data_IF_693741806626
#
_entry.id   IF_693741806626
#
_cell.length_a   1.000
_cell.length_b   1.000
_cell.length_c   1.000
_cell.angle_alpha   90.00
_cell.angle_beta   90.00
_cell.angle_gamma   90.00
#
_symmetry.space_group_name_H-M   'P 1'
#
loop_
_entity.id
_entity.type
_entity.pdbx_description
1 polymer ?
#
# COMPACT_ATOMS: atom_id res chain seq x y z
N UNK A 1 14.22 14.61 16.95
CA UNK A 1 13.03 13.67 16.22
C UNK A 1 12.74 14.09 15.26
N UNK A 2 12.94 13.39 14.14
CA UNK A 2 12.08 14.09 12.64
C UNK A 2 10.32 13.77 12.95
N UNK A 3 9.75 14.57 12.46
CA UNK A 3 8.55 14.84 12.48
C UNK A 3 7.46 13.75 11.80
N UNK A 4 8.06 13.23 10.99
CA UNK A 4 7.39 12.15 9.69
C UNK A 4 7.58 10.50 9.85
N UNK A 5 8.92 10.57 11.10
CA UNK A 5 9.33 9.13 11.71
C UNK A 5 8.25 8.45 12.61
N UNK A 6 7.85 7.21 12.03
CA UNK A 6 7.02 6.68 12.68
C UNK A 6 8.05 5.33 13.92
N UNK A 7 7.72 4.78 14.45
CA UNK A 7 8.20 3.69 14.88
C UNK A 7 7.92 2.13 14.61
N UNK A 8 9.02 1.50 14.81
CA UNK A 8 8.68 0.33 13.90
C UNK A 8 7.66 -0.37 14.20
N UNK A 9 6.62 -0.89 13.15
CA UNK A 9 5.49 -1.35 13.39
C UNK A 9 5.38 -2.61 14.62
N UNK A 10 3.83 -2.58 15.32
CA UNK A 10 3.54 -3.77 16.34
C UNK A 10 4.09 -4.99 15.92
N UNK A 11 4.40 -5.42 17.20
CA UNK A 11 4.62 -7.17 16.43
C UNK A 11 3.75 -7.85 16.45
N UNK A 12 2.53 -7.50 17.56
CA UNK A 12 1.68 -8.52 18.02
C UNK A 12 0.74 -8.80 17.28
N UNK A 13 0.24 -8.05 15.91
CA UNK A 13 -1.01 -7.84 15.07
C UNK A 13 -0.26 -7.62 13.81
N UNK A 14 0.51 -8.55 13.29
CA UNK A 14 0.51 -8.72 11.97
C UNK A 14 -0.05 -8.17 10.67
N UNK A 15 -0.44 -7.62 9.88
CA UNK A 15 -0.85 -7.28 8.67
C UNK A 15 -1.21 -8.80 7.85
N UNK A 16 -2.54 -8.76 6.84
CA UNK A 16 -2.58 -10.20 6.38
C UNK A 16 -1.77 -10.84 5.42
N UNK A 17 -0.80 -11.77 5.95
CA UNK A 17 0.04 -12.21 5.14
C UNK A 17 -0.78 -12.97 3.62
N UNK A 18 -1.84 -13.28 3.62
CA UNK A 18 -2.51 -14.26 1.93
C UNK A 18 -3.84 -13.78 2.06
N UNK A 19 -4.15 -13.60 1.10
CA UNK A 19 -5.22 -13.23 0.30
C UNK A 19 -5.99 -14.45 0.07
N UNK A 20 -7.63 -14.19 -0.68
CA UNK A 20 -8.07 -14.70 -1.91
C UNK A 20 -8.76 -14.00 -2.83
N UNK A 21 -8.69 -14.71 -3.98
CA UNK A 21 -9.75 -13.84 -5.19
C UNK A 21 -10.84 -14.62 -5.05
N UNK A 22 -11.89 -13.79 -5.73
CA UNK A 22 -13.57 -15.09 -5.80
C UNK A 22 -13.12 -16.22 -6.97
N UNK A 23 -11.86 -16.16 -7.58
CA UNK A 23 -12.17 -17.63 -8.08
C UNK A 23 -11.16 -18.60 -7.09
N UNK A 24 -11.08 -18.23 -5.85
CA UNK A 24 -10.10 -19.24 -4.89
C UNK A 24 -9.13 -18.88 -5.53
N UNK A 25 -7.70 -18.28 -6.37
CA UNK A 25 -6.87 -18.20 -6.20
C UNK A 25 -5.99 -17.65 -5.25
N UNK A 26 -4.88 -18.06 -4.79
CA UNK A 26 -4.58 -17.34 -3.49
C UNK A 26 -3.49 -16.37 -3.67
N UNK A 27 -3.79 -15.49 -3.00
CA UNK A 27 -2.45 -14.34 -2.94
C UNK A 27 -1.70 -13.96 -2.23
N UNK A 28 -0.21 -14.03 -2.22
CA UNK A 28 0.63 -13.85 -1.22
C UNK A 28 0.96 -12.26 -1.58
N UNK A 29 0.49 -12.04 -0.01
CA UNK A 29 0.41 -10.26 0.37
C UNK A 29 1.98 -10.32 0.94
N UNK A 30 2.56 -10.78 1.19
CA UNK A 30 3.69 -10.69 1.92
C UNK A 30 4.99 -10.47 0.88
N UNK A 31 5.06 -11.65 -0.19
CA UNK A 31 5.85 -11.48 -1.24
C UNK A 31 5.06 -10.29 -2.17
N UNK A 32 4.23 -10.15 -2.70
CA UNK A 32 3.80 -9.02 -3.05
C UNK A 32 4.38 -7.55 -2.66
N UNK A 33 3.73 -7.32 -1.15
CA UNK A 33 4.24 -6.24 -0.88
C UNK A 33 6.32 -6.06 -0.90
N UNK A 34 6.77 -6.74 -0.83
CA UNK A 34 8.25 -7.11 -1.01
C UNK A 34 8.93 -6.52 -2.07
N UNK A 35 7.90 -7.14 -2.95
CA UNK A 35 8.19 -6.39 -4.57
C UNK A 35 7.91 -5.32 -4.72
N UNK A 36 6.85 -4.34 -4.25
CA UNK A 36 6.41 -3.12 -4.46
C UNK A 36 7.39 -2.07 -3.96
N UNK A 37 7.45 -2.58 -2.69
CA UNK A 37 8.49 -1.48 -1.89
C UNK A 37 10.22 -1.69 -2.42
N UNK A 38 10.33 -2.58 -3.17
CA UNK A 38 11.52 -3.04 -3.63
C UNK A 38 11.37 -1.68 -4.93
N UNK A 39 10.55 -1.79 -6.00
CA UNK A 39 10.46 -0.95 -6.70
C UNK A 39 9.85 0.54 -6.41
N UNK A 40 9.24 0.91 -4.95
CA UNK A 40 8.95 2.08 -4.59
C UNK A 40 10.78 2.24 -4.18
N UNK A 41 11.48 1.70 -3.63
CA UNK A 41 12.38 2.40 -3.24
C UNK A 41 13.75 2.88 -3.77
N UNK A 42 13.65 1.82 -5.43
CA UNK A 42 14.55 1.96 -6.49
C UNK A 42 13.88 3.45 -7.04
N UNK A 43 12.71 3.69 -6.87
CA UNK A 43 12.35 5.24 -7.24
C UNK A 43 12.85 6.14 -6.70
N UNK A 44 12.57 5.77 -5.02
CA UNK A 44 12.97 7.10 -3.66
C UNK A 44 13.95 6.48 -3.32
N UNK A 45 15.37 6.51 -3.74
CA UNK A 45 16.17 6.37 -2.90
C UNK A 45 16.83 7.19 -1.53
N UNK A 46 15.93 8.17 -1.23
CA UNK A 46 16.11 9.15 -0.36
C UNK A 46 14.99 8.65 1.10
N UNK A 47 14.18 7.57 0.73
CA UNK A 47 13.61 7.00 1.93
C UNK A 47 14.56 6.32 2.50
N UNK A 48 15.30 5.82 2.81
CA UNK A 48 16.59 5.18 3.65
C UNK A 48 16.80 6.44 4.55
N UNK A 49 17.33 7.41 3.86
CA UNK A 49 17.64 8.02 4.41
C UNK A 49 16.77 9.11 5.25
N UNK A 50 15.56 9.46 4.94
CA UNK A 50 14.54 10.11 6.11
C UNK A 50 14.09 8.82 6.74
N UNK A 51 13.71 7.91 6.48
CA UNK A 51 12.91 7.11 7.66
C UNK A 51 13.40 6.14 8.42
N UNK A 52 14.94 5.77 7.66
CA UNK A 52 15.19 4.80 8.61
C UNK A 52 14.67 3.44 7.83
N UNK A 53 15.52 2.39 8.85
CA UNK A 53 14.76 1.10 8.76
C UNK A 53 13.88 0.63 8.91
N UNK A 54 13.04 1.69 9.93
CA UNK A 54 11.90 1.73 10.47
C UNK A 54 10.99 2.00 8.99
N UNK A 55 10.91 2.91 8.48
CA UNK A 55 10.70 3.22 7.12
C UNK A 55 10.42 1.75 6.17
N UNK A 56 11.06 1.16 5.78
CA UNK A 56 11.02 -0.15 5.49
C UNK A 56 10.33 -1.40 5.89
N UNK A 57 10.29 -0.97 7.22
CA UNK A 57 8.89 -2.10 7.82
C UNK A 57 7.79 -1.84 7.84
N UNK A 58 7.81 -0.56 7.70
CA UNK A 58 6.22 -0.07 7.90
C UNK A 58 5.70 0.79 6.24
N UNK A 59 6.95 0.41 4.90
CA UNK A 59 6.57 0.15 3.53
C UNK A 59 6.24 -1.19 3.31
N UNK A 60 6.65 -2.17 3.95
CA UNK A 60 5.78 -3.45 3.92
C UNK A 60 4.34 -3.72 4.53
N UNK A 61 4.49 -3.41 5.47
CA UNK A 61 3.29 -3.43 6.44
C UNK A 61 2.25 -2.76 5.70
N UNK A 62 2.31 -1.71 5.24
CA UNK A 62 1.09 -1.12 4.99
C UNK A 62 0.78 -0.89 3.61
N UNK A 63 2.01 -1.64 2.79
CA UNK A 63 1.50 -2.59 1.26
C UNK A 63 1.22 -4.13 1.69
N UNK A 64 1.34 -4.67 2.36
CA UNK A 64 0.03 -5.66 2.64
C UNK A 64 -1.03 -5.21 3.10
N UNK A 65 -1.45 -4.54 3.71
CA UNK A 65 -2.67 -4.04 3.97
C UNK A 65 -3.23 -3.05 2.98
N UNK A 66 -2.29 -2.30 2.06
CA UNK A 66 -2.92 -2.04 0.62
C UNK A 66 -3.83 -3.21 -0.36
N UNK A 67 -2.94 -4.10 -0.19
CA UNK A 67 -2.92 -5.14 -1.26
C UNK A 67 -4.69 -6.21 -0.95
N UNK A 68 -4.16 -6.46 0.63
CA UNK A 68 -4.93 -6.96 1.25
C UNK A 68 -6.63 -5.79 0.91
N UNK A 69 -6.78 -5.03 1.26
CA UNK A 69 -7.59 -4.17 1.25
C UNK A 69 -8.28 -4.18 -0.50
N UNK A 70 -7.29 -4.29 -1.32
CA UNK A 70 -7.90 -4.07 -2.99
C UNK A 70 -8.13 -5.62 -3.60
N UNK A 71 -8.15 -6.67 -3.11
CA UNK A 71 -9.07 -8.04 -3.02
C UNK A 71 -9.96 -7.62 -1.91
N UNK A 72 -10.06 -7.60 -1.00
CA UNK A 72 -11.12 -7.24 0.18
C UNK A 72 -12.31 -6.68 -1.21
N UNK A 73 -12.22 -5.47 -1.65
CA UNK A 73 -12.77 -4.40 -2.47
C UNK A 73 -13.31 -5.10 -3.29
N UNK A 74 -12.57 -6.07 -4.35
CA UNK A 74 -13.03 -6.77 -5.54
C UNK A 74 -14.31 -8.16 -4.74
N UNK A 75 -14.19 -8.31 -3.91
CA UNK A 75 -15.07 -9.33 -2.95
C UNK A 75 -16.28 -8.36 -2.31
N UNK A 76 -16.11 -7.01 -2.39
CA UNK A 76 -17.34 -5.84 -2.30
C UNK A 76 -17.36 -6.46 -0.34
N UNK A 77 -16.24 -6.27 0.71
CA UNK A 77 -16.09 -6.57 1.94
C UNK A 77 -15.55 -5.06 2.46
N UNK A 78 -15.20 -4.27 1.54
CA UNK A 78 -14.98 -2.67 2.26
C UNK A 78 -14.26 -1.70 0.93
N UNK A 79 -14.52 -0.79 0.82
CA UNK A 79 -13.59 0.36 0.13
C UNK A 79 -12.81 0.66 0.22
N UNK A 80 -11.72 0.32 -0.86
CA UNK A 80 -10.07 0.82 -0.87
C UNK A 80 -10.23 2.15 -0.93
N UNK A 81 -11.03 2.78 -1.52
CA UNK A 81 -10.79 4.41 -1.18
C UNK A 81 -11.49 5.27 -0.22
N UNK A 82 -12.11 4.57 0.92
CA UNK A 82 -12.08 4.78 2.28
C UNK A 82 -10.95 4.12 3.37
N UNK A 83 -10.58 3.00 2.68
CA UNK A 83 -9.73 2.37 3.61
C UNK A 83 -7.91 3.52 3.16
N UNK A 84 -7.40 3.66 1.91
CA UNK A 84 -6.65 4.76 1.43
C UNK A 84 -6.61 6.20 1.74
N UNK A 85 -7.92 6.35 2.10
CA UNK A 85 -8.18 7.93 2.37
C UNK A 85 -7.92 7.60 4.41
N UNK A 86 -8.22 6.63 5.11
CA UNK A 86 -7.86 7.07 6.32
C UNK A 86 -5.81 6.76 6.73
N UNK A 87 -5.66 5.84 5.49
CA UNK A 87 -4.08 6.01 5.62
C UNK A 87 -3.36 6.65 5.26
N UNK A 88 -4.29 7.70 4.45
CA UNK A 88 -3.49 9.24 3.42
C UNK A 88 -3.47 10.13 4.83
N UNK A 89 -4.56 10.17 5.64
CA UNK A 89 -4.94 11.25 6.49
C UNK A 89 -3.82 10.98 7.86
N UNK A 90 -3.52 9.59 8.35
CA UNK A 90 -2.48 8.78 9.25
C UNK A 90 -1.14 9.62 8.19
N UNK A 91 -0.89 9.45 7.15
CA UNK A 91 0.52 9.54 7.04
C UNK A 91 0.78 10.89 6.81
N UNK A 92 -0.24 11.97 6.11
CA UNK A 92 -0.34 13.36 6.20
C UNK A 92 0.03 14.15 7.33
N UNK A 93 -0.58 13.42 8.13
CA UNK A 93 -0.81 13.97 9.97
C UNK A 93 0.93 13.67 10.12
N UNK A 94 1.69 12.71 9.47
CA UNK A 94 3.52 12.91 9.76
C UNK A 94 3.83 13.29 8.58
N UNK A 95 3.53 14.46 7.57
CA UNK A 95 4.47 14.80 6.98
C UNK A 95 4.96 14.14 5.70
N UNK A 96 4.78 12.60 5.88
CA UNK A 96 4.50 11.85 4.59
C UNK A 96 4.24 12.61 3.28
N UNK A 97 5.10 12.74 2.07
CA UNK A 97 4.50 13.25 0.90
C UNK A 97 3.36 12.28 0.12
N UNK A 98 1.98 13.04 0.17
CA UNK A 98 1.20 12.07 -0.54
C UNK A 98 1.05 11.77 -1.76
N UNK A 99 1.88 12.54 -2.56
CA UNK A 99 1.86 11.76 -4.46
C UNK A 99 2.42 10.62 -4.09
N UNK A 100 3.29 10.51 -3.29
CA UNK A 100 4.14 8.98 -3.37
C UNK A 100 3.22 7.94 -3.01
N UNK A 101 2.24 7.88 -2.04
CA UNK A 101 1.19 7.32 -1.19
C UNK A 101 0.68 6.80 -2.74
N UNK A 102 -0.10 7.92 -3.78
CA UNK A 102 -0.83 7.49 -5.06
C UNK A 102 0.44 6.56 -6.33
N UNK A 103 2.05 7.24 -5.90
CA UNK A 103 2.97 6.03 -6.47
C UNK A 103 3.13 4.75 -6.36
N UNK A 104 2.94 4.43 -5.19
CA UNK A 104 3.01 3.46 -4.18
C UNK A 104 2.10 2.49 -4.90
N UNK A 105 0.38 3.11 -4.94
CA UNK A 105 -0.55 2.57 -5.41
C UNK A 105 -0.28 2.20 -6.59
N UNK A 106 0.36 2.88 -8.08
CA UNK A 106 0.53 2.49 -8.98
C UNK A 106 1.15 1.75 -8.65
N UNK A 107 2.58 1.65 -8.17
CA UNK A 107 3.50 0.53 -8.62
C UNK A 107 2.85 -0.83 -7.60
N UNK A 108 1.96 -0.90 -6.45
CA UNK A 108 1.17 -1.93 -6.38
C UNK A 108 0.42 -2.76 -7.51
N UNK A 109 -0.36 -1.90 -8.09
CA UNK A 109 -1.19 -2.39 -9.61
C UNK A 109 -0.28 -2.88 -10.51
N UNK A 110 0.82 -2.41 -10.67
CA UNK A 110 1.68 -3.10 -12.01
C UNK A 110 2.34 -4.32 -11.44
N UNK A 111 2.66 -4.55 -10.48
CA UNK A 111 3.20 -6.07 -9.32
C UNK A 111 2.23 -6.89 -9.33
N UNK A 112 0.79 -6.23 -9.26
CA UNK A 112 -0.60 -7.68 -8.98
C UNK A 112 -0.89 -7.55 -10.39
N UNK A 113 -0.42 -7.08 -11.50
CA UNK A 113 -1.05 -7.19 -13.14
C UNK A 113 0.14 -8.16 -13.64
N UNK A 114 1.49 -7.91 -12.82
CA UNK A 114 2.43 -9.21 -13.61
C UNK A 114 2.28 -10.50 -12.72
N UNK A 115 2.29 -10.47 -11.64
CA UNK A 115 2.41 -11.64 -10.62
C UNK A 115 1.04 -12.51 -10.07
N UNK A 116 0.14 -11.81 -10.33
CA UNK A 116 -1.34 -12.31 -10.23
C UNK A 116 -2.18 -12.61 -11.41
N UNK A 117 -2.33 -14.05 -11.81
CA UNK A 117 -3.48 -14.71 -12.40
C UNK A 117 -4.84 -14.31 -11.86
N UNK A 118 -5.30 -13.67 -13.27
CA UNK A 118 -6.84 -13.03 -12.59
C UNK A 118 -6.71 -11.53 -12.14
N UNK A 119 -5.89 -11.11 -11.64
CA UNK A 119 -5.52 -9.76 -11.22
C UNK A 119 -5.87 -8.72 -11.36
N UNK A 120 -6.55 -8.75 -12.63
CA UNK A 120 -7.13 -7.54 -13.21
C UNK A 120 -7.80 -6.80 -12.11
N UNK A 121 -9.18 -6.95 -11.72
CA UNK A 121 -9.45 -6.25 -10.70
C UNK A 121 -8.87 -5.62 -9.65
N UNK A 122 -8.19 -6.38 -9.19
CA UNK A 122 -7.14 -6.05 -8.02
C UNK A 122 -6.64 -4.63 -8.22
N UNK A 123 -5.81 -4.91 -9.82
CA UNK A 123 -4.75 -4.17 -10.21
C UNK A 123 -5.78 -2.51 -9.98
N UNK A 124 -7.12 -2.56 -10.86
CA UNK A 124 -7.79 -1.20 -11.28
C UNK A 124 -8.36 -0.78 -9.95
N UNK A 125 -8.49 -1.52 -8.76
CA UNK A 125 -8.90 -0.89 -7.45
C UNK A 125 -8.13 -0.64 -7.36
N UNK A 126 -6.40 -0.92 -7.39
CA UNK A 126 -5.67 -0.44 -6.70
C UNK A 126 -5.16 1.40 -7.16
N UNK A 127 -5.57 1.23 -8.88
CA UNK A 127 -5.12 2.33 -9.81
C UNK A 127 -6.27 3.50 -9.68
N UNK A 128 -7.85 2.68 -9.19
CA UNK A 128 -8.74 3.83 -9.05
C UNK A 128 -8.47 4.46 -7.40
N UNK A 129 -7.80 3.67 -6.59
CA UNK A 129 -7.66 4.52 -5.29
C UNK A 129 -6.32 5.21 -5.84
N UNK A 130 -5.41 5.06 -6.20
CA UNK A 130 -4.51 6.14 -6.81
C UNK A 130 -4.91 7.93 -7.58
N UNK A 131 -5.80 7.08 -7.88
CA UNK A 131 -6.44 8.19 -8.76
C UNK A 131 -7.28 9.06 -7.74
N UNK A 132 -8.32 8.20 -6.80
CA UNK A 132 -8.72 8.92 -5.62
C UNK A 132 -7.62 9.94 -4.91
N UNK A 133 -6.27 9.38 -4.32
CA UNK A 133 -5.31 10.21 -3.90
C UNK A 133 -5.22 11.57 -4.70
N UNK A 134 -4.62 11.07 -5.57
CA UNK A 134 -4.14 12.47 -6.71
C UNK A 134 -5.43 13.59 -6.66
N UNK A 135 -6.91 13.31 -6.78
CA UNK A 135 -7.77 14.09 -6.89
C UNK A 135 -8.41 15.06 -5.67
N UNK A 136 -7.43 14.78 -4.54
CA UNK A 136 -7.64 15.45 -3.16
C UNK A 136 -6.36 16.35 -2.90
N UNK A 137 -6.53 17.19 -2.53
CA UNK A 137 -5.87 18.70 -2.01
C UNK A 137 -5.22 17.97 -0.71
N UNK A 138 -5.82 17.10 0.41
CA UNK A 138 -5.74 17.41 1.43
C UNK A 138 -6.62 16.04 1.94
N UNK A 139 -5.92 15.30 3.09
CA UNK A 139 -6.83 14.33 3.98
C UNK A 139 -7.10 14.73 5.52
N UNK A 140 -6.36 15.70 5.85
CA UNK A 140 -6.54 15.98 7.19
C UNK A 140 -8.39 17.13 7.07
#
# INVERSE_FOLDING_TARGET
MSAGRRPAPPSGQPPPARAALADGTAVDLVALAAEVCERYRAEYPDEEGRYGEAGMLWCRHDNQHLLNWAVLHTLEYVSIDEQVAWLAKELEAREFPIDRLARDLDIAAAVVGERVAGGGAVAAALTGAATMVRSRATFL
#
